data_IF_850021908630
#
_entry.id   IF_850021908630
#
_cell.length_a   1.000
_cell.length_b   1.000
_cell.length_c   1.000
_cell.angle_alpha   90.00
_cell.angle_beta   90.00
_cell.angle_gamma   90.00
#
_symmetry.space_group_name_H-M   'P 1'
#
loop_
_entity.id
_entity.type
_entity.pdbx_description
1 polymer ?
#
# COMPACT_ATOMS: atom_id res chain seq x y z
N UNK A 1 4.09 19.46 -3.31
CA UNK A 1 3.65 20.16 -2.20
C UNK A 1 3.22 18.85 -1.42
N UNK A 2 3.81 18.71 -0.23
CA UNK A 2 3.34 17.28 0.50
C UNK A 2 1.68 18.05 1.41
N UNK A 3 1.27 16.78 1.48
CA UNK A 3 0.02 16.76 1.97
C UNK A 3 0.06 16.45 3.41
N UNK A 4 -0.29 17.82 4.24
CA UNK A 4 -0.47 17.35 5.67
C UNK A 4 -1.92 17.26 6.26
N UNK A 5 -3.13 17.34 5.15
CA UNK A 5 -4.41 17.04 5.73
C UNK A 5 -4.89 16.92 4.31
N UNK A 6 -6.10 15.78 4.39
CA UNK A 6 -6.73 15.81 2.75
C UNK A 6 -7.93 16.89 2.65
N UNK A 7 -7.73 17.89 1.30
CA UNK A 7 -8.55 18.58 0.91
C UNK A 7 -10.40 19.10 1.52
N UNK A 8 -10.61 17.50 2.34
CA UNK A 8 -12.18 17.87 2.85
C UNK A 8 -12.12 18.58 3.86
N UNK A 9 -10.24 18.52 4.71
CA UNK A 9 -9.94 18.74 6.17
C UNK A 9 -9.78 17.93 7.02
N UNK A 10 -9.89 16.97 6.36
CA UNK A 10 -9.42 15.31 7.31
C UNK A 10 -7.99 14.86 7.66
N UNK A 11 -7.82 14.69 9.10
CA UNK A 11 -6.59 14.01 9.23
C UNK A 11 -6.10 12.41 9.70
N UNK A 12 -7.55 12.27 9.09
CA UNK A 12 -7.53 10.55 9.05
C UNK A 12 -7.42 9.69 7.48
N UNK A 13 -6.23 9.06 7.65
CA UNK A 13 -5.78 7.90 6.50
C UNK A 13 -6.01 6.98 6.84
N UNK A 14 -6.32 5.85 5.54
CA UNK A 14 -6.30 4.20 5.95
C UNK A 14 -4.95 4.31 4.87
N UNK A 15 -3.93 3.23 5.32
CA UNK A 15 -2.59 2.70 4.43
C UNK A 15 -3.09 1.46 3.80
N UNK A 16 -3.08 1.02 2.62
CA UNK A 16 -2.92 -0.17 2.12
C UNK A 16 -2.34 -0.96 1.63
N UNK A 17 -1.00 -1.56 2.29
CA UNK A 17 0.18 -2.36 1.85
C UNK A 17 -0.35 -3.60 0.86
N UNK A 18 -0.07 -3.74 -0.15
CA UNK A 18 0.38 -5.29 -0.67
C UNK A 18 2.20 -5.75 -0.58
N UNK A 19 1.77 -7.10 -0.12
CA UNK A 19 2.88 -7.82 -0.01
C UNK A 19 2.85 -9.14 -1.70
N UNK A 20 3.70 -9.16 -2.17
CA UNK A 20 4.25 -9.59 -3.41
C UNK A 20 4.83 -10.47 -2.68
N UNK A 21 4.91 -11.95 -3.02
CA UNK A 21 5.68 -12.99 -2.32
C UNK A 21 6.02 -13.73 -4.07
N UNK A 22 7.28 -14.12 -4.06
CA UNK A 22 8.18 -14.87 -4.91
C UNK A 22 6.97 -16.47 -4.83
N UNK A 23 6.55 -17.09 -6.09
CA UNK A 23 6.32 -18.34 -5.59
C UNK A 23 6.49 -19.01 -7.30
N UNK A 24 6.39 -20.38 -7.28
CA UNK A 24 6.51 -21.51 -8.30
C UNK A 24 5.76 -22.49 -8.14
N UNK A 25 4.64 -22.94 -9.24
CA UNK A 25 4.28 -24.11 -9.28
C UNK A 25 5.32 -25.30 -9.86
N UNK A 26 4.84 -26.07 -9.16
CA UNK A 26 5.73 -27.47 -9.61
C UNK A 26 4.94 -28.76 -10.33
N UNK A 27 5.55 -29.71 -11.11
CA UNK A 27 4.91 -30.53 -11.88
C UNK A 27 3.44 -31.50 -11.28
N UNK A 28 3.10 -31.41 -9.90
CA UNK A 28 1.96 -32.07 -9.13
C UNK A 28 0.92 -30.89 -9.33
N UNK A 29 1.28 -29.82 -9.39
CA UNK A 29 0.46 -28.36 -9.39
C UNK A 29 0.23 -28.05 -8.19
N UNK A 30 1.06 -28.45 -7.12
CA UNK A 30 1.38 -27.08 -5.85
C UNK A 30 2.28 -26.54 -6.25
N UNK A 31 1.79 -24.97 -5.59
CA UNK A 31 2.62 -23.69 -5.53
C UNK A 31 3.32 -23.29 -3.78
N UNK A 32 4.21 -23.32 -4.33
CA UNK A 32 5.30 -23.26 -3.36
C UNK A 32 5.99 -21.80 -3.46
N UNK A 33 5.80 -20.69 -2.10
CA UNK A 33 6.09 -19.76 -1.87
C UNK A 33 8.07 -19.32 -1.19
N UNK A 34 8.40 -18.81 -1.43
CA UNK A 34 10.01 -19.15 -1.20
C UNK A 34 10.45 -17.80 -1.11
N UNK A 35 10.10 -16.31 -1.09
CA UNK A 35 10.99 -15.56 -0.85
C UNK A 35 9.25 -14.11 -0.91
N UNK A 36 10.28 -13.07 -0.26
CA UNK A 36 8.87 -11.93 -0.01
C UNK A 36 9.99 -10.80 -0.79
N UNK A 37 9.12 -10.57 -2.11
CA UNK A 37 9.32 -9.77 -3.35
C UNK A 37 9.29 -8.17 -2.63
N UNK A 38 8.51 -7.91 -2.47
CA UNK A 38 8.07 -6.46 -2.29
C UNK A 38 7.10 -6.21 -0.95
N UNK A 39 7.13 -5.48 -0.42
CA UNK A 39 5.88 -5.11 0.77
C UNK A 39 6.06 -3.07 -0.09
N UNK A 40 4.87 -3.10 -0.85
CA UNK A 40 4.63 -1.45 -1.23
C UNK A 40 3.36 -1.07 -0.77
N UNK A 41 3.24 0.22 -0.78
CA UNK A 41 1.95 1.29 -0.49
C UNK A 41 0.89 0.73 -2.06
N UNK A 42 0.26 -0.01 -2.05
CA UNK A 42 -0.51 0.35 -2.64
C UNK A 42 -1.33 1.49 -3.22
N UNK A 43 -2.24 2.30 -2.03
CA UNK A 43 -2.59 2.66 -1.99
C UNK A 43 -3.14 3.33 -0.56
N UNK A 44 -3.24 5.15 -0.53
CA UNK A 44 -3.43 5.79 1.50
C UNK A 44 -4.98 6.48 0.54
N UNK A 45 -5.62 5.91 1.78
CA UNK A 45 -7.48 6.69 1.18
C UNK A 45 -7.95 7.43 2.43
N UNK A 46 -7.95 8.58 1.80
CA UNK A 46 -8.56 9.34 3.02
C UNK A 46 -10.06 8.29 3.52
N UNK A 47 -10.18 8.51 4.84
CA UNK A 47 -11.03 8.01 5.79
C UNK A 47 -12.63 8.44 5.28
N UNK A 48 -12.38 9.93 5.45
CA UNK A 48 -13.80 10.22 5.20
C UNK A 48 -14.77 11.24 3.83
N UNK A 49 -13.46 10.85 3.41
CA UNK A 49 -13.98 11.33 1.68
C UNK A 49 -13.48 10.38 0.88
N UNK A 50 -12.74 9.55 1.36
CA UNK A 50 -12.45 8.26 0.37
C UNK A 50 -11.44 9.16 -1.19
N UNK A 51 -10.91 9.95 -1.12
CA UNK A 51 -9.84 10.12 -2.05
C UNK A 51 -8.84 9.36 -1.69
N UNK A 52 -8.30 8.85 -2.74
CA UNK A 52 -7.23 8.62 -2.89
C UNK A 52 -5.88 9.63 -3.34
N UNK A 53 -4.66 8.93 -2.51
CA UNK A 53 -3.29 9.36 -2.58
C UNK A 53 -2.46 8.19 -2.60
N UNK A 54 -1.31 8.79 -3.38
CA UNK A 54 0.25 7.96 -3.60
C UNK A 54 1.28 8.25 -2.62
N UNK A 55 2.34 7.39 -1.99
CA UNK A 55 3.37 7.80 -1.16
C UNK A 55 4.28 8.96 -1.38
N UNK A 56 4.30 9.49 -2.74
CA UNK A 56 4.84 10.77 -2.87
C UNK A 56 3.83 11.71 -2.56
N UNK A 57 2.77 11.76 -2.54
CA UNK A 57 2.40 13.02 -1.91
C UNK A 57 2.39 13.33 -0.27
N UNK A 58 2.68 12.20 -0.02
CA UNK A 58 3.13 12.44 1.35
C UNK A 58 5.34 13.09 1.72
N UNK A 59 5.49 13.71 2.33
CA UNK A 59 6.99 13.90 2.72
C UNK A 59 7.51 12.88 3.07
N UNK A 60 6.82 11.91 4.26
CA UNK A 60 7.12 10.79 4.82
C UNK A 60 6.61 9.95 5.19
N UNK A 61 5.92 8.69 5.68
CA UNK A 61 5.29 7.64 6.19
C UNK A 61 6.07 7.33 7.34
N UNK A 62 5.38 7.00 8.74
CA UNK A 62 6.21 6.06 9.26
C UNK A 62 5.96 4.88 10.06
N UNK A 63 6.03 3.76 9.57
CA UNK A 63 5.98 1.94 10.05
C UNK A 63 6.31 1.83 11.02
#
# INVERSE_FOLDING_TARGET
MFIKECECGSNHFIINEGISNSAELDCDGDLTVYGNQANEIESIICRDCERIYSEKDFNQINF
#
